data_IF_203508821197
#
_entry.id   IF_203508821197
#
_cell.length_a   1.000
_cell.length_b   1.000
_cell.length_c   1.000
_cell.angle_alpha   90.00
_cell.angle_beta   90.00
_cell.angle_gamma   90.00
#
_symmetry.space_group_name_H-M   'P 1'
#
loop_
_entity.id
_entity.type
_entity.pdbx_description
1 polymer ?
#
# COMPACT_ATOMS: atom_id res chain seq x y z
N UNK A 1 24.20 10.60 21.44
CA UNK A 1 23.03 10.71 20.90
C UNK A 1 23.03 12.26 20.38
N UNK A 2 23.56 12.57 19.25
CA UNK A 2 23.82 13.63 18.26
C UNK A 2 22.00 14.02 17.59
N UNK A 3 21.09 14.92 18.13
CA UNK A 3 20.35 15.44 17.45
C UNK A 3 20.92 16.07 16.45
N UNK A 4 20.61 15.57 15.05
CA UNK A 4 20.48 16.45 13.82
C UNK A 4 19.84 17.15 14.29
N UNK A 5 20.55 18.77 13.92
CA UNK A 5 19.42 19.99 14.75
C UNK A 5 18.26 20.04 13.25
N UNK A 6 17.19 20.20 13.58
CA UNK A 6 15.87 19.88 12.98
C UNK A 6 15.64 20.81 11.70
N UNK A 7 15.36 19.59 10.56
CA UNK A 7 14.64 20.27 9.31
C UNK A 7 12.99 20.36 10.04
N UNK A 8 12.36 21.51 10.18
CA UNK A 8 11.09 21.54 10.63
C UNK A 8 10.29 20.49 9.54
N UNK A 9 9.37 19.55 10.41
CA UNK A 9 8.57 19.15 9.86
C UNK A 9 7.44 19.42 8.81
N UNK A 10 7.42 20.92 9.06
CA UNK A 10 6.90 21.98 8.06
C UNK A 10 7.62 21.82 6.55
N UNK A 11 8.47 22.21 6.65
CA UNK A 11 9.60 22.35 5.73
C UNK A 11 9.53 20.69 4.76
N UNK A 12 9.67 19.70 5.30
CA UNK A 12 9.68 18.47 4.64
C UNK A 12 8.67 17.87 3.82
N UNK A 13 7.77 19.05 4.14
CA UNK A 13 6.26 18.49 2.80
C UNK A 13 6.71 18.77 1.31
N UNK A 14 8.07 19.12 1.10
CA UNK A 14 8.01 18.78 -0.28
C UNK A 14 7.95 17.24 -0.78
N UNK A 15 7.02 17.39 -1.79
CA UNK A 15 6.67 16.14 -2.20
C UNK A 15 7.41 15.42 -3.18
N UNK A 16 8.08 14.28 -2.62
CA UNK A 16 8.48 13.36 -3.37
C UNK A 16 8.02 12.91 -4.51
N UNK A 17 9.22 13.23 -5.96
CA UNK A 17 9.06 12.86 -7.47
C UNK A 17 7.76 11.19 -7.23
N UNK A 18 8.24 10.34 -6.34
CA UNK A 18 7.00 9.54 -5.92
C UNK A 18 6.06 9.67 -5.77
N UNK A 19 6.02 10.12 -4.52
CA UNK A 19 4.69 10.59 -3.91
C UNK A 19 4.07 11.54 -4.73
N UNK A 20 4.59 12.60 -5.46
CA UNK A 20 3.72 13.35 -6.44
C UNK A 20 3.20 12.41 -7.57
N UNK A 21 4.08 11.28 -8.06
CA UNK A 21 3.28 10.78 -8.94
C UNK A 21 2.05 9.53 -8.47
N UNK A 22 2.30 8.96 -7.31
CA UNK A 22 1.54 8.32 -6.85
C UNK A 22 -0.23 9.55 -6.59
N UNK A 23 -0.18 10.55 -6.42
CA UNK A 23 -0.70 11.15 -6.39
C UNK A 23 -1.60 12.07 -7.63
N UNK A 24 -1.08 12.01 -9.01
CA UNK A 24 -1.57 12.42 -9.84
C UNK A 24 -1.86 10.86 -10.54
N UNK A 25 -1.33 9.55 -10.54
CA UNK A 25 -2.13 8.53 -11.03
C UNK A 25 -3.21 8.12 -10.57
N UNK A 26 -3.41 8.34 -8.92
CA UNK A 26 -4.60 8.04 -8.58
C UNK A 26 -5.63 9.29 -8.91
N UNK A 27 -5.68 10.75 -8.78
CA UNK A 27 -6.67 11.62 -9.46
C UNK A 27 -6.91 11.59 -10.56
N UNK A 28 -5.92 11.09 -11.71
CA UNK A 28 -6.24 10.56 -12.78
C UNK A 28 -7.55 9.47 -13.22
N UNK A 29 -6.67 8.49 -12.40
CA UNK A 29 -7.99 7.21 -12.12
C UNK A 29 -9.29 7.54 -11.83
N UNK A 30 -9.31 8.60 -10.94
CA UNK A 30 -10.56 8.84 -9.76
C UNK A 30 -11.69 9.90 -11.12
N UNK A 31 -10.89 10.68 -12.17
CA UNK A 31 -11.23 11.35 -12.68
C UNK A 31 -12.03 10.36 -14.36
N UNK A 32 -10.82 9.44 -14.60
CA UNK A 32 -11.72 8.65 -15.52
C UNK A 32 -12.73 7.36 -15.13
N UNK A 33 -12.55 6.95 -13.82
CA UNK A 33 -14.19 5.90 -13.39
C UNK A 33 -14.45 6.93 -11.88
N UNK A 34 -15.59 7.69 -12.30
CA UNK A 34 -16.27 8.52 -11.58
C UNK A 34 -17.06 7.74 -10.23
N UNK A 35 -17.03 6.71 -10.59
CA UNK A 35 -17.91 6.19 -9.01
C UNK A 35 -16.28 5.30 -8.74
N UNK A 36 -15.02 5.37 -9.10
CA UNK A 36 -14.44 4.73 -8.31
C UNK A 36 -13.95 5.50 -7.22
N UNK A 37 -12.88 4.55 -6.35
CA UNK A 37 -12.41 5.00 -4.97
C UNK A 37 -11.31 4.37 -4.84
N UNK A 38 -10.48 4.89 -4.33
CA UNK A 38 -8.66 4.90 -3.99
C UNK A 38 -8.52 4.61 -2.45
N UNK A 39 -7.15 3.87 -2.42
CA UNK A 39 -6.90 3.54 -1.03
C UNK A 39 -5.30 4.01 -1.34
N UNK A 40 -4.97 4.89 -0.14
CA UNK A 40 -3.04 4.93 -0.51
C UNK A 40 -3.03 3.96 0.96
N UNK A 41 -1.99 3.52 0.74
CA UNK A 41 -1.21 3.02 1.32
C UNK A 41 0.01 3.37 2.22
N UNK A 42 0.48 3.76 3.32
CA UNK A 42 1.80 3.61 3.78
C UNK A 42 2.26 2.95 4.98
N UNK A 43 3.65 2.53 4.94
CA UNK A 43 4.25 1.89 6.56
C UNK A 43 4.90 2.97 7.20
N UNK A 44 4.61 4.34 6.93
CA UNK A 44 5.24 5.32 7.50
C UNK A 44 4.45 6.26 7.87
N UNK A 45 4.44 6.81 8.86
CA UNK A 45 3.69 8.30 9.50
C UNK A 45 4.51 8.95 8.99
N UNK A 46 5.47 9.30 9.38
CA UNK A 46 6.25 10.24 9.30
C UNK A 46 7.14 9.99 7.81
N UNK A 47 6.92 11.19 7.22
CA UNK A 47 7.42 11.37 5.77
C UNK A 47 6.38 10.02 4.64
N UNK A 48 6.13 9.65 4.79
CA UNK A 48 4.72 9.09 4.25
C UNK A 48 3.73 9.40 4.55
N UNK A 49 2.47 9.07 5.75
CA UNK A 49 1.23 10.05 5.40
C UNK A 49 1.40 11.16 5.57
N UNK A 50 1.65 11.64 6.30
CA UNK A 50 1.71 13.41 6.34
C UNK A 50 1.90 13.86 5.19
N UNK A 51 3.15 13.62 4.32
CA UNK A 51 3.68 13.80 3.12
C UNK A 51 2.29 13.64 2.28
N UNK A 52 1.75 12.53 2.30
CA UNK A 52 0.47 12.07 1.49
C UNK A 52 -0.90 12.91 2.06
N UNK A 53 -0.71 13.42 2.93
CA UNK A 53 -1.82 14.15 3.42
C UNK A 53 -2.03 15.34 3.29
N UNK A 54 -0.32 16.18 2.95
CA UNK A 54 -0.50 17.27 3.09
C UNK A 54 -0.43 17.45 1.50
N UNK A 55 -0.28 16.60 0.80
CA UNK A 55 -0.28 16.43 -0.75
C UNK A 55 -2.45 16.29 -1.18
N UNK A 56 -3.08 16.03 -0.78
CA UNK A 56 -4.21 15.88 -0.53
C UNK A 56 -4.98 17.17 -0.38
N UNK A 57 -4.63 17.71 0.27
CA UNK A 57 -4.93 18.76 0.82
C UNK A 57 -4.87 20.18 -0.07
N UNK A 58 -3.63 19.95 -0.31
CA UNK A 58 -2.98 21.04 -1.86
C UNK A 58 -3.73 20.33 -2.93
N UNK A 59 -4.38 19.69 -3.50
CA UNK A 59 -5.52 19.04 -4.08
C UNK A 59 -6.74 19.36 -3.87
N UNK A 60 -7.32 19.88 -2.82
CA UNK A 60 -8.62 20.22 -2.42
C UNK A 60 -9.52 18.53 -2.20
N UNK A 61 -8.63 17.60 -2.40
CA UNK A 61 -9.14 15.88 -2.11
C UNK A 61 -9.56 15.73 -0.58
N UNK A 62 -10.64 15.59 -0.66
CA UNK A 62 -11.19 15.04 0.62
C UNK A 62 -10.85 13.78 0.91
N UNK A 63 -10.48 13.62 1.67
CA UNK A 63 -10.15 12.26 2.71
C UNK A 63 -10.48 11.39 3.66
N UNK A 64 -10.55 10.26 3.98
CA UNK A 64 -10.52 9.50 5.06
C UNK A 64 -9.07 8.73 5.70
N UNK A 65 -8.96 9.00 7.16
CA UNK A 65 -7.90 8.37 7.48
C UNK A 65 -7.95 6.94 8.45
N UNK A 66 -7.45 6.48 8.23
CA UNK A 66 -7.07 5.13 9.23
C UNK A 66 -6.09 4.44 9.61
N UNK A 67 -5.54 5.74 10.47
CA UNK A 67 -3.65 5.44 10.56
C UNK A 67 -3.33 4.97 11.94
N UNK A 68 -2.63 4.09 12.18
CA UNK A 68 -2.19 3.35 13.97
C UNK A 68 -2.29 5.03 15.13
N UNK A 69 -2.84 3.23 15.49
CA UNK A 69 -2.91 4.55 17.46
C UNK A 69 -1.90 5.31 17.31
N UNK A 70 -1.90 6.88 18.16
CA UNK A 70 -1.24 7.14 18.98
C UNK A 70 -1.18 8.57 17.63
N UNK A 71 -1.45 8.76 16.46
CA UNK A 71 -1.56 10.12 15.41
C UNK A 71 -2.11 10.74 15.99
N UNK A 72 -1.56 12.11 15.94
CA UNK A 72 -2.50 13.53 16.71
C UNK A 72 -3.85 13.54 15.89
N UNK A 73 -4.76 13.69 16.03
CA UNK A 73 -6.36 14.26 15.44
C UNK A 73 -7.10 12.37 14.97
N UNK A 74 -6.51 11.41 15.23
CA UNK A 74 -6.90 10.21 15.36
C UNK A 74 -7.53 9.30 16.15
N UNK A 75 -9.04 9.85 16.46
CA UNK A 75 -9.51 8.70 17.38
C UNK A 75 -10.18 7.72 16.63
N UNK A 76 -10.44 6.58 17.85
CA UNK A 76 -11.55 5.18 16.98
C UNK A 76 -12.89 5.80 16.36
N UNK A 77 -13.55 6.85 17.15
CA UNK A 77 -14.53 7.40 16.57
C UNK A 77 -14.45 7.88 14.87
N UNK A 78 -13.30 9.00 15.05
CA UNK A 78 -12.39 9.21 13.29
C UNK A 78 -12.55 8.51 12.75
N UNK A 79 -11.43 7.55 13.04
CA UNK A 79 -11.85 6.12 12.31
C UNK A 79 -12.81 6.08 11.16
N UNK A 80 -13.75 4.84 12.62
CA UNK A 80 -15.10 4.52 11.99
C UNK A 80 -16.20 5.48 11.11
N UNK A 81 -15.80 6.89 11.81
CA UNK A 81 -16.55 7.84 10.33
C UNK A 81 -16.00 7.84 9.49
N UNK A 82 -14.81 7.75 9.11
CA UNK A 82 -14.08 8.19 8.08
C UNK A 82 -14.01 6.66 7.13
N UNK A 83 -14.50 5.17 7.86
CA UNK A 83 -14.90 4.26 7.04
C UNK A 83 -16.06 4.34 6.56
N UNK A 84 -17.07 5.10 7.33
CA UNK A 84 -18.48 5.23 7.45
C UNK A 84 -18.62 6.06 5.75
N UNK A 85 -17.91 7.13 5.89
CA UNK A 85 -17.98 8.09 4.91
C UNK A 85 -17.66 7.51 3.92
N UNK A 86 -16.63 6.94 3.27
CA UNK A 86 -15.97 6.05 2.35
C UNK A 86 -16.76 5.23 2.09
N UNK A 87 -17.37 3.85 2.46
CA UNK A 87 -18.66 2.73 2.07
C UNK A 87 -19.55 3.65 1.66
N UNK A 88 -20.09 4.78 2.20
CA UNK A 88 -20.99 5.95 1.54
C UNK A 88 -20.83 6.86 0.47
N UNK A 89 -19.68 6.45 -0.21
CA UNK A 89 -19.21 7.48 -1.08
C UNK A 89 -18.55 9.03 -0.96
N UNK A 90 -19.45 9.24 0.34
CA UNK A 90 -18.79 10.72 1.17
C UNK A 90 -17.49 11.28 0.42
N UNK A 91 -16.55 10.20 1.30
CA UNK A 91 -15.11 9.97 0.98
C UNK A 91 -14.39 8.96 -0.27
N UNK A 92 -13.80 9.57 -1.22
CA UNK A 92 -13.92 8.61 -2.60
C UNK A 92 -12.46 7.90 -2.42
N UNK A 93 -11.49 8.46 -1.17
CA UNK A 93 -9.99 8.28 -0.66
C UNK A 93 -9.92 7.82 0.38
N UNK A 94 -9.09 6.96 0.60
CA UNK A 94 -9.06 6.83 2.16
C UNK A 94 -7.03 6.69 2.41
N UNK A 95 -6.39 6.93 3.29
CA UNK A 95 -5.41 7.07 3.67
C UNK A 95 -5.10 6.01 4.50
N UNK A 96 -4.08 4.96 4.35
CA UNK A 96 -4.14 3.56 5.37
C UNK A 96 -2.81 3.63 5.90
N UNK A 97 -2.18 3.64 6.73
CA UNK A 97 -0.93 3.06 7.47
C UNK A 97 -1.30 1.29 8.08
N UNK A 98 0.22 0.74 7.95
CA UNK A 98 0.18 -0.66 8.06
C UNK A 98 0.08 -0.84 9.39
N UNK A 99 -0.10 -0.58 10.54
CA UNK A 99 -0.53 -0.91 11.77
C UNK A 99 -1.99 -0.22 11.91
N UNK A 100 -2.72 0.70 11.34
CA UNK A 100 -3.98 1.16 10.67
C UNK A 100 -4.63 -0.29 10.02
N UNK A 101 -4.05 -0.84 9.30
CA UNK A 101 -4.99 -1.78 8.54
C UNK A 101 -5.44 -2.82 8.93
N UNK A 102 -5.12 -3.12 10.20
CA UNK A 102 -5.71 -4.88 11.02
C UNK A 102 -7.51 -4.52 10.98
N UNK A 103 -8.48 -5.36 10.47
CA UNK A 103 -9.27 -5.33 10.92
C UNK A 103 -10.41 -4.55 9.82
N UNK A 104 -9.79 -3.90 9.01
CA UNK A 104 -10.87 -3.21 7.88
C UNK A 104 -11.31 -3.83 6.61
N UNK A 105 -12.39 -3.34 6.24
CA UNK A 105 -12.96 -3.96 5.23
C UNK A 105 -13.69 -2.71 4.53
N UNK A 106 -13.04 -2.17 3.35
CA UNK A 106 -13.24 -1.60 2.21
C UNK A 106 -13.75 -2.55 1.10
N UNK A 107 -14.90 -1.80 0.37
CA UNK A 107 -15.30 -2.59 -0.40
C UNK A 107 -15.86 -1.26 -0.97
N UNK A 108 -16.10 -1.57 -2.62
CA UNK A 108 -15.42 -0.54 -4.04
C UNK A 108 -14.32 0.01 -4.06
N UNK A 109 -13.42 -0.60 -3.49
CA UNK A 109 -11.87 0.17 -3.93
C UNK A 109 -11.81 -0.39 -5.29
N UNK A 110 -11.23 0.50 -6.36
CA UNK A 110 -10.87 0.60 -7.64
C UNK A 110 -9.53 0.61 -7.90
N UNK A 111 -8.66 1.96 -7.37
CA UNK A 111 -7.35 1.93 -7.01
C UNK A 111 -6.95 1.86 -6.09
N UNK A 112 -5.63 1.13 -6.30
CA UNK A 112 -4.91 1.08 -4.99
C UNK A 112 -3.15 1.17 -4.93
N UNK A 113 -2.93 2.53 -4.21
CA UNK A 113 -1.43 3.17 -4.22
C UNK A 113 -0.77 2.63 -2.79
N UNK A 114 0.59 1.83 -3.19
CA UNK A 114 1.63 1.93 -2.02
C UNK A 114 2.66 2.37 -2.30
N UNK A 115 2.89 2.98 -1.26
CA UNK A 115 3.94 4.36 -1.22
C UNK A 115 5.27 3.66 -0.98
N UNK A 116 5.42 2.55 -0.13
CA UNK A 116 6.58 1.97 0.27
C UNK A 116 6.05 0.45 0.52
N UNK A 117 7.34 -0.27 0.57
CA UNK A 117 7.58 -1.97 0.38
C UNK A 117 7.92 -1.75 1.88
N UNK A 118 7.50 -3.27 1.76
CA UNK A 118 7.58 -3.73 3.41
C UNK A 118 8.28 -5.15 3.28
N UNK A 119 9.51 -5.52 3.72
CA UNK A 119 10.57 -6.50 3.89
C UNK A 119 9.44 -7.75 3.99
N UNK A 120 8.38 -7.65 4.74
CA UNK A 120 7.78 -8.81 4.67
C UNK A 120 6.63 -9.08 3.55
N UNK A 121 6.75 -9.66 3.01
CA UNK A 121 5.17 -10.08 1.52
C UNK A 121 4.38 -10.27 1.97
N UNK A 122 4.26 -11.16 2.86
CA UNK A 122 2.65 -11.53 3.24
C UNK A 122 2.02 -10.34 4.03
N UNK A 123 2.82 -9.87 4.98
CA UNK A 123 2.58 -8.58 5.38
C UNK A 123 2.35 -7.24 4.57
N UNK A 124 2.60 -7.33 3.38
CA UNK A 124 2.16 -6.57 2.05
C UNK A 124 1.16 -6.74 1.36
N UNK A 125 1.12 -8.07 1.01
CA UNK A 125 -0.40 -8.69 0.16
C UNK A 125 -1.51 -8.94 1.24
N UNK A 126 -1.25 -8.91 2.68
CA UNK A 126 -2.02 -8.98 3.67
C UNK A 126 -2.53 -6.98 3.42
N UNK A 127 -2.32 -6.22 3.15
CA UNK A 127 -2.13 -5.05 3.54
C UNK A 127 -3.25 -4.49 2.17
N UNK A 128 -2.63 -4.87 1.10
CA UNK A 128 -3.26 -5.00 -0.73
C UNK A 128 -4.46 -5.49 -0.23
N UNK A 129 -4.58 -6.71 -0.06
CA UNK A 129 -5.92 -7.61 -0.36
C UNK A 129 -7.07 -7.00 0.56
N UNK A 130 -6.70 -6.42 1.34
CA UNK A 130 -7.90 -5.70 2.79
C UNK A 130 -8.37 -4.69 1.55
N UNK A 131 -7.79 -3.95 0.66
CA UNK A 131 -8.68 -2.95 -0.38
C UNK A 131 -9.31 -3.71 -0.98
N UNK A 132 -8.75 -4.84 -1.88
CA UNK A 132 -9.26 -6.24 -2.88
C UNK A 132 -9.67 -7.44 -2.00
N UNK A 133 -11.24 -6.95 -1.64
CA UNK A 133 -11.65 -8.07 -1.04
C UNK A 133 -12.67 -9.11 -2.34
N UNK A 134 -12.24 -10.06 -2.39
CA UNK A 134 -12.77 -11.05 -3.22
C UNK A 134 -14.65 -11.07 -4.01
N UNK A 135 -15.22 -9.72 -3.16
CA UNK A 135 -16.68 -9.40 -3.14
C UNK A 135 -17.02 -7.95 -2.84
N UNK A 136 -15.84 -6.80 -2.71
CA UNK A 136 -16.08 -5.78 -2.82
C UNK A 136 -17.07 -5.02 -3.92
N UNK A 137 -16.55 -5.67 -4.92
CA UNK A 137 -16.94 -5.21 -6.58
C UNK A 137 -17.93 -6.01 -7.20
N UNK A 138 -18.96 -7.34 -5.81
CA UNK A 138 -19.93 -7.84 -6.84
C UNK A 138 -20.81 -7.25 -7.42
N UNK A 139 -21.27 -5.89 -7.04
CA UNK A 139 -22.47 -5.08 -8.06
C UNK A 139 -21.99 -4.36 -8.84
N UNK A 140 -20.77 -4.46 -9.57
CA UNK A 140 -20.23 -3.95 -10.87
C UNK A 140 -20.62 -5.10 -11.63
N UNK A 141 -20.48 -4.49 -12.90
CA UNK A 141 -20.38 -5.32 -14.43
C UNK A 141 -19.29 -6.00 -14.18
N UNK A 142 -19.02 -7.62 -14.64
CA UNK A 142 -17.74 -8.41 -14.58
C UNK A 142 -16.61 -7.70 -15.26
N UNK A 143 -16.65 -6.91 -16.20
CA UNK A 143 -15.87 -6.45 -17.00
C UNK A 143 -14.97 -4.85 -15.71
N UNK A 144 -16.12 -4.32 -14.64
CA UNK A 144 -15.77 -3.52 -14.10
C UNK A 144 -15.00 -3.93 -12.54
N UNK A 145 -14.69 -4.95 -12.53
CA UNK A 145 -14.65 -5.41 -10.75
C UNK A 145 -12.93 -5.84 -11.21
N UNK A 146 -11.99 -4.56 -11.75
CA UNK A 146 -10.77 -4.81 -11.43
C UNK A 146 -10.38 -3.84 -10.43
N UNK A 147 -9.64 -4.20 -9.64
CA UNK A 147 -8.87 -3.08 -9.02
C UNK A 147 -7.00 -3.03 -8.96
N UNK A 148 -6.97 -1.80 -9.99
CA UNK A 148 -5.78 -1.39 -9.68
C UNK A 148 -4.97 -1.49 -9.16
N UNK A 149 -3.57 -2.06 -8.81
CA UNK A 149 -2.73 -2.18 -7.87
C UNK A 149 -1.36 -1.58 -8.34
N UNK A 150 -0.59 -0.16 -7.47
CA UNK A 150 0.09 0.31 -8.19
C UNK A 150 1.32 0.57 -6.94
N UNK A 151 2.21 0.34 -7.28
CA UNK A 151 3.70 -0.47 -6.19
C UNK A 151 4.43 0.95 -6.58
N UNK A 152 5.00 2.03 -6.09
CA UNK A 152 5.92 3.15 -5.93
C UNK A 152 7.21 3.05 -5.69
N UNK A 153 7.81 2.71 -6.15
CA UNK A 153 9.63 2.78 -5.75
C UNK A 153 10.47 3.66 -6.26
N UNK A 154 11.33 4.15 -5.41
CA UNK A 154 12.25 5.44 -5.95
C UNK A 154 12.96 4.55 -6.56
N UNK A 155 13.64 4.65 -7.67
CA UNK A 155 15.11 4.09 -8.38
C UNK A 155 15.75 5.06 -8.10
N UNK A 156 17.57 4.45 -8.27
CA UNK A 156 18.74 5.41 -8.49
C UNK A 156 18.73 5.21 -9.93
N UNK A 157 18.89 6.38 -10.80
CA UNK A 157 19.55 6.42 -12.48
C UNK A 157 20.27 4.93 -12.38
N UNK A 158 20.07 3.95 -13.31
CA UNK A 158 21.05 3.32 -13.75
C UNK A 158 22.28 2.83 -14.56
N UNK A 159 22.64 4.53 -14.71
CA UNK A 159 23.76 4.90 -15.30
C UNK A 159 24.35 6.92 -15.29
N UNK A 160 24.91 6.89 -14.54
CA UNK A 160 25.65 8.66 -14.53
C UNK A 160 26.73 8.72 -15.94
N UNK A 161 26.29 8.83 -17.07
CA UNK A 161 27.26 8.50 -18.02
C UNK A 161 27.38 7.46 -18.84
N UNK A 162 28.71 7.00 -18.73
CA UNK A 162 29.02 5.23 -18.67
C UNK A 162 29.67 4.86 -18.04
N UNK A 163 29.12 5.27 -16.34
CA UNK A 163 29.51 4.50 -15.29
C UNK A 163 28.12 3.69 -14.71
N UNK A 164 27.80 2.40 -14.33
CA UNK A 164 26.75 2.03 -13.59
C UNK A 164 26.53 2.79 -12.49
N UNK A 165 25.77 3.17 -11.64
CA UNK A 165 25.45 3.13 -10.43
C UNK A 165 25.56 2.44 -9.82
N UNK A 166 26.51 1.85 -8.46
CA UNK A 166 26.45 0.54 -7.62
C UNK A 166 25.51 0.84 -6.48
N UNK A 167 24.72 1.33 -6.61
CA UNK A 167 24.27 1.86 -5.72
C UNK A 167 22.76 1.63 -5.78
N UNK A 168 21.73 0.85 -4.69
CA UNK A 168 20.41 1.02 -4.88
C UNK A 168 19.99 1.71 -3.91
N UNK A 169 18.62 2.25 -3.95
CA UNK A 169 17.65 2.72 -3.31
C UNK A 169 17.39 2.09 -1.97
N UNK A 170 17.00 2.53 -0.96
CA UNK A 170 16.23 1.57 0.31
C UNK A 170 14.76 0.93 -0.17
N UNK A 171 14.27 1.65 -1.02
CA UNK A 171 13.10 0.93 -2.00
C UNK A 171 13.30 -0.51 -2.79
N UNK A 172 14.06 -0.37 -3.56
CA UNK A 172 15.12 -1.24 -4.05
C UNK A 172 15.47 -2.32 -3.50
N UNK A 173 15.98 -1.91 -2.32
CA UNK A 173 16.69 -2.83 -1.30
C UNK A 173 15.64 -3.63 -0.75
N UNK A 174 14.81 -2.97 -0.20
CA UNK A 174 13.09 -3.70 0.29
C UNK A 174 12.81 -4.56 -0.34
N UNK A 175 12.73 -4.57 -1.78
CA UNK A 175 11.59 -5.31 -2.33
C UNK A 175 12.54 -6.88 -2.91
N UNK A 176 13.78 -6.03 -3.32
CA UNK A 176 14.72 -7.19 -3.36
C UNK A 176 14.74 -8.61 -1.97
N UNK A 177 14.76 -7.81 -0.61
CA UNK A 177 14.84 -8.92 0.55
C UNK A 177 13.41 -9.28 0.35
N UNK A 178 11.97 -8.65 -0.38
CA UNK A 178 10.68 -9.12 -0.25
C UNK A 178 10.55 -10.37 -1.03
N UNK A 179 11.22 -10.27 -2.43
CA UNK A 179 10.68 -10.87 -3.60
C UNK A 179 12.44 -11.97 -3.27
N UNK A 180 13.26 -11.67 -2.53
CA UNK A 180 13.82 -13.68 -2.02
C UNK A 180 13.09 -14.53 -0.89
N UNK A 181 12.60 -13.53 0.04
CA UNK A 181 11.51 -13.88 0.95
C UNK A 181 10.62 -14.88 0.13
N UNK A 182 9.84 -14.17 -0.79
CA UNK A 182 8.23 -15.09 -1.61
C UNK A 182 9.10 -16.09 -2.29
N UNK A 183 10.51 -16.00 -2.93
CA UNK A 183 11.00 -17.23 -3.79
C UNK A 183 11.53 -18.23 -2.59
N UNK A 184 11.91 -18.10 -1.41
CA UNK A 184 12.36 -19.14 -0.38
C UNK A 184 11.06 -20.20 -0.33
N UNK A 185 9.96 -18.51 0.34
CA UNK A 185 8.51 -19.44 0.68
C UNK A 185 7.69 -20.50 -0.28
N UNK A 186 7.94 -19.82 -1.24
CA UNK A 186 7.90 -20.95 -2.70
C UNK A 186 7.78 -22.07 -2.52
N UNK A 187 9.52 -22.57 -2.47
CA UNK A 187 9.86 -23.74 -2.63
C UNK A 187 9.82 -24.51 -1.41
N UNK A 188 9.94 -23.56 0.02
CA UNK A 188 9.30 -24.26 1.06
C UNK A 188 7.64 -25.20 0.66
N UNK A 189 6.86 -24.60 0.61
CA UNK A 189 6.00 -24.90 0.48
C UNK A 189 5.42 -25.64 -0.94
N UNK A 190 6.17 -25.79 -1.90
CA UNK A 190 6.38 -27.04 -3.02
C UNK A 190 6.90 -28.02 -2.28
N UNK A 191 7.93 -28.41 -1.39
CA UNK A 191 8.30 -29.02 -0.65
C UNK A 191 7.62 -30.05 0.61
N UNK A 192 6.83 -28.92 1.16
CA UNK A 192 5.42 -29.61 2.14
C UNK A 192 4.52 -30.24 1.45
N UNK A 193 4.00 -29.67 0.07
CA UNK A 193 3.06 -30.36 -0.85
C UNK A 193 3.69 -31.90 -0.99
N UNK A 194 4.88 -31.68 -1.41
CA UNK A 194 5.46 -33.07 -2.21
C UNK A 194 5.28 -33.94 -1.09
N UNK A 195 6.07 -33.95 0.35
CA UNK A 195 6.22 -34.63 1.14
C UNK A 195 4.70 -34.95 1.85
N UNK A 196 3.83 -33.96 1.74
CA UNK A 196 1.96 -34.61 1.85
C UNK A 196 1.32 -35.46 1.11
N UNK A 197 1.90 -35.28 -0.43
CA UNK A 197 1.69 -36.32 -1.52
C UNK A 197 2.48 -37.55 -0.97
N UNK A 198 3.89 -37.87 -1.08
CA UNK A 198 4.09 -39.20 -0.63
C UNK A 198 3.28 -39.49 1.02
N UNK A 199 3.31 -38.87 1.91
CA UNK A 199 2.53 -39.70 3.22
C UNK A 199 1.14 -40.37 2.30
N UNK A 200 0.29 -39.28 2.01
CA UNK A 200 -1.12 -40.11 1.61
C UNK A 200 -0.72 -41.42 0.23
N UNK A 201 -0.04 -41.28 -0.39
CA UNK A 201 0.30 -42.53 -1.39
C UNK A 201 0.98 -43.53 -0.70
N UNK A 202 2.03 -43.53 0.90
CA UNK A 202 2.22 -44.54 1.67
C UNK A 202 1.13 -45.11 2.58
N UNK A 203 0.24 -44.20 2.88
CA UNK A 203 -1.67 -44.71 3.56
C UNK A 203 -1.99 -45.72 3.15
N UNK A 204 -2.27 -45.20 1.43
CA UNK A 204 -3.22 -45.98 0.73
C UNK A 204 -2.46 -47.11 -0.11
N UNK A 205 -1.34 -47.63 0.20
CA UNK A 205 -0.71 -48.68 0.02
C UNK A 205 -0.65 -50.19 1.47
N UNK A 206 -0.81 -49.27 2.62
CA UNK A 206 -1.03 -50.50 3.54
C UNK A 206 -2.32 -50.26 4.31
#
# INVERSE_FOLDING_TARGET
GSVVPGISLKDSAKMTPKTKRMLDDMEKHLQETPDGQAILLTNMINGGADVLEAGLKDRGIDYGKFLGKGNEGVTEESRQQDIRDYKDRKKRVMLISGAGAEGISLGDTTWEGSLDGHYNPERMNQMEARGIRARGLSHRNPEDREVQVNRYISTMPKTFGLFKSPYKTPDEIIYEIADNKEAQNKVLLDLLKENNRDRERKSSRG
#
